data_IF_603729732658
#
_entry.id   IF_603729732658
#
_cell.length_a   1.000
_cell.length_b   1.000
_cell.length_c   1.000
_cell.angle_alpha   90.00
_cell.angle_beta   90.00
_cell.angle_gamma   90.00
#
_symmetry.space_group_name_H-M   'P 1'
#
loop_
_entity.id
_entity.type
_entity.pdbx_description
1 polymer ?
#
# COMPACT_ATOMS: atom_id res chain seq x y z
N UNK A 1 43.26 -43.38 -35.15
CA UNK A 1 42.21 -43.13 -35.75
C UNK A 1 41.16 -42.77 -34.36
N UNK A 2 41.65 -43.28 -33.28
CA UNK A 2 40.75 -43.19 -32.12
C UNK A 2 40.96 -42.34 -31.41
N UNK A 3 41.85 -41.17 -30.85
CA UNK A 3 41.51 -39.70 -30.50
C UNK A 3 40.98 -38.61 -31.18
N UNK A 4 40.49 -38.84 -32.51
CA UNK A 4 39.60 -37.92 -33.04
C UNK A 4 38.55 -38.24 -32.36
N UNK A 5 37.78 -39.38 -32.04
CA UNK A 5 36.38 -39.81 -31.70
C UNK A 5 36.18 -39.54 -30.48
N UNK A 6 37.18 -39.61 -29.22
CA UNK A 6 37.30 -39.13 -27.73
C UNK A 6 37.48 -37.64 -27.67
N UNK A 7 37.67 -36.92 -28.97
CA UNK A 7 38.32 -35.33 -29.00
C UNK A 7 36.47 -34.82 -29.60
N UNK A 8 35.64 -35.62 -30.35
CA UNK A 8 34.38 -34.90 -30.70
C UNK A 8 33.38 -35.32 -29.59
N UNK A 9 33.26 -36.60 -29.07
CA UNK A 9 32.45 -37.01 -27.97
C UNK A 9 32.66 -36.37 -26.37
N UNK A 10 33.78 -35.74 -26.20
CA UNK A 10 33.83 -34.59 -25.09
C UNK A 10 33.19 -33.23 -25.46
N UNK A 11 33.70 -32.42 -26.47
CA UNK A 11 32.88 -31.33 -26.90
C UNK A 11 31.60 -31.34 -27.29
N UNK A 12 30.77 -32.70 -27.59
CA UNK A 12 29.40 -32.57 -27.79
C UNK A 12 28.71 -33.15 -26.02
N UNK A 13 29.80 -33.29 -24.95
CA UNK A 13 29.09 -33.81 -23.77
C UNK A 13 29.23 -32.91 -23.24
N UNK A 14 30.06 -31.55 -23.52
CA UNK A 14 30.13 -30.19 -22.80
C UNK A 14 29.08 -28.89 -23.38
N UNK A 15 29.19 -29.25 -24.34
CA UNK A 15 28.08 -28.02 -25.15
C UNK A 15 26.74 -28.81 -24.55
N UNK A 16 26.16 -29.95 -24.45
CA UNK A 16 24.65 -29.94 -23.97
C UNK A 16 24.86 -30.04 -22.06
N UNK A 17 25.70 -30.22 -21.71
CA UNK A 17 26.09 -29.18 -20.31
C UNK A 17 25.85 -27.93 -20.16
N UNK A 18 25.81 -27.35 -20.78
CA UNK A 18 26.10 -25.54 -21.14
C UNK A 18 24.52 -25.38 -21.18
N UNK A 19 23.96 -26.29 -21.83
CA UNK A 19 22.49 -25.85 -22.54
C UNK A 19 21.08 -26.63 -21.48
N UNK A 20 21.74 -27.86 -20.58
CA UNK A 20 20.84 -27.82 -19.67
C UNK A 20 21.32 -26.88 -18.67
N UNK A 21 22.06 -26.26 -18.29
CA UNK A 21 22.71 -25.17 -17.35
C UNK A 21 22.15 -23.80 -17.52
N UNK A 22 21.62 -23.97 -18.79
CA UNK A 22 20.85 -22.21 -19.14
C UNK A 22 19.47 -22.89 -18.95
N UNK A 23 18.78 -24.04 -19.05
CA UNK A 23 18.22 -24.24 -18.49
C UNK A 23 17.31 -23.78 -17.19
N UNK A 24 17.90 -23.13 -16.16
CA UNK A 24 17.71 -23.04 -14.92
C UNK A 24 15.91 -21.95 -14.97
N UNK A 25 14.75 -22.47 -15.42
CA UNK A 25 13.53 -22.21 -14.77
C UNK A 25 13.69 -20.89 -14.86
N UNK A 26 13.03 -20.00 -15.42
CA UNK A 26 12.88 -18.76 -15.38
C UNK A 26 11.10 -18.95 -14.57
N UNK A 27 11.29 -19.01 -13.44
CA UNK A 27 9.93 -19.26 -12.48
C UNK A 27 9.25 -17.80 -12.82
N UNK A 28 8.05 -18.11 -13.69
CA UNK A 28 7.33 -16.84 -13.68
C UNK A 28 7.32 -16.33 -12.59
N UNK A 29 8.09 -14.58 -11.89
CA UNK A 29 7.78 -14.07 -10.97
C UNK A 29 6.19 -14.01 -10.80
N UNK A 30 5.35 -14.75 -9.96
CA UNK A 30 4.22 -14.89 -9.69
C UNK A 30 4.51 -12.81 -8.94
N UNK A 31 3.44 -11.99 -10.54
CA UNK A 31 3.24 -10.56 -9.97
C UNK A 31 2.25 -10.77 -8.98
N UNK A 32 2.80 -10.25 -7.25
CA UNK A 32 1.56 -10.24 -6.30
C UNK A 32 0.81 -9.50 -6.58
N UNK A 33 -0.31 -9.84 -6.88
CA UNK A 33 -1.76 -8.94 -7.53
C UNK A 33 -1.35 -7.51 -6.52
N UNK A 34 -1.37 -6.33 -6.73
CA UNK A 34 -1.72 -5.05 -5.86
C UNK A 34 -2.95 -5.08 -5.47
N UNK A 35 -3.11 -6.17 -4.28
CA UNK A 35 -4.01 -5.89 -3.30
C UNK A 35 -3.92 -4.56 -2.35
N UNK A 36 -4.76 -3.95 -3.05
CA UNK A 36 -4.26 -2.72 -2.33
C UNK A 36 -4.42 -3.14 -0.89
N UNK A 37 -2.91 -2.60 0.28
CA UNK A 37 -3.49 -2.74 1.66
C UNK A 37 -4.54 -1.69 2.64
N UNK A 38 -4.82 -1.16 2.03
CA UNK A 38 -6.36 -0.49 2.37
C UNK A 38 -7.49 -0.04 1.14
N UNK A 39 -8.56 -0.98 1.81
CA UNK A 39 -9.83 -0.89 0.58
C UNK A 39 -10.09 0.21 0.29
N UNK A 40 -11.35 0.48 0.37
CA UNK A 40 -12.18 1.59 -0.99
C UNK A 40 -12.38 2.72 0.46
N UNK A 41 -12.33 3.96 -0.09
CA UNK A 41 -12.13 4.69 0.60
C UNK A 41 -12.84 5.93 0.65
N UNK A 42 -13.69 6.60 1.34
CA UNK A 42 -15.44 6.84 1.89
C UNK A 42 -15.39 7.70 2.31
N UNK A 43 -16.23 9.00 2.44
CA UNK A 43 -16.20 9.91 3.76
C UNK A 43 -17.08 9.64 4.90
N UNK A 44 -16.16 9.46 5.76
CA UNK A 44 -16.43 9.11 7.27
C UNK A 44 -17.52 10.03 7.92
N UNK A 45 -17.45 11.32 8.03
CA UNK A 45 -18.33 12.74 8.69
C UNK A 45 -17.65 13.91 7.85
N UNK A 46 -18.74 14.46 7.58
CA UNK A 46 -18.69 15.80 7.41
C UNK A 46 -19.00 16.90 8.13
N UNK A 47 -17.80 18.07 8.65
CA UNK A 47 -18.10 19.19 9.79
C UNK A 47 -18.95 19.83 9.14
N UNK A 48 -19.98 20.42 9.30
CA UNK A 48 -20.46 22.14 8.90
C UNK A 48 -19.38 23.48 8.98
N UNK A 49 -19.32 24.28 8.38
CA UNK A 49 -18.90 25.82 8.22
C UNK A 49 -19.08 26.00 9.90
N UNK A 50 -18.53 26.23 10.12
CA UNK A 50 -16.86 26.61 9.66
C UNK A 50 -15.83 25.77 9.76
N UNK A 51 -16.27 24.65 10.15
CA UNK A 51 -15.51 23.60 10.08
C UNK A 51 -14.30 22.85 9.65
N UNK A 52 -13.17 23.46 10.28
CA UNK A 52 -11.77 23.55 10.37
C UNK A 52 -11.18 21.92 10.71
N UNK A 53 -11.31 20.89 10.67
CA UNK A 53 -11.21 19.78 11.16
C UNK A 53 -9.65 19.69 11.42
N UNK A 54 -8.79 19.24 12.84
CA UNK A 54 -7.45 19.65 12.90
C UNK A 54 -7.14 18.09 13.18
N UNK A 55 -6.98 17.87 14.81
CA UNK A 55 -6.39 16.34 14.95
C UNK A 55 -7.66 15.54 15.58
N UNK A 56 -7.29 14.53 15.38
CA UNK A 56 -7.76 13.64 15.54
C UNK A 56 -7.53 12.59 16.79
N UNK A 57 -8.93 11.84 17.69
CA UNK A 57 -8.61 10.95 18.52
C UNK A 57 -9.57 10.19 18.58
N UNK A 58 -9.20 8.58 19.27
CA UNK A 58 -10.00 7.36 18.67
C UNK A 58 -10.00 6.91 20.61
N UNK A 59 -10.78 6.83 21.29
CA UNK A 59 -11.23 6.26 22.63
C UNK A 59 -12.42 5.23 22.10
N UNK A 60 -12.19 3.98 22.32
CA UNK A 60 -13.27 3.05 22.07
C UNK A 60 -13.92 3.26 20.97
N UNK A 61 -15.37 3.19 20.80
CA UNK A 61 -16.03 3.63 19.70
C UNK A 61 -16.48 4.60 19.31
N UNK A 62 -15.48 5.70 19.89
CA UNK A 62 -15.91 7.26 19.36
C UNK A 62 -14.82 7.70 18.97
N UNK A 63 -14.66 8.23 17.71
CA UNK A 63 -13.77 9.20 17.05
C UNK A 63 -13.90 10.93 17.92
N UNK A 64 -12.86 11.58 18.29
CA UNK A 64 -12.70 12.83 18.80
C UNK A 64 -12.13 13.39 17.47
N UNK A 65 -13.29 14.98 17.12
CA UNK A 65 -11.93 15.72 16.27
C UNK A 65 -12.05 16.87 16.58
N UNK A 66 -11.09 17.63 16.93
CA UNK A 66 -11.23 19.08 17.34
C UNK A 66 -11.32 20.01 15.97
N UNK A 67 -12.33 21.06 16.09
CA UNK A 67 -11.79 21.96 15.28
C UNK A 67 -10.89 23.42 15.82
N UNK A 68 -10.01 23.86 14.84
CA UNK A 68 -8.97 24.44 15.46
C UNK A 68 -9.20 25.77 14.51
N UNK A 69 -9.48 27.02 15.10
CA UNK A 69 -9.49 28.59 14.40
C UNK A 69 -8.06 28.94 14.04
N UNK A 70 -6.98 27.81 13.78
CA UNK A 70 -5.84 28.03 13.26
C UNK A 70 -5.67 28.60 11.36
N UNK A 71 -7.00 28.98 10.72
CA UNK A 71 -6.37 29.63 9.75
C UNK A 71 -5.57 30.86 9.76
N UNK A 72 -4.24 30.92 8.95
CA UNK A 72 -3.09 31.34 9.11
C UNK A 72 -3.32 32.50 8.10
N UNK A 73 -4.41 32.69 7.06
CA UNK A 73 -4.57 33.07 5.61
C UNK A 73 -6.33 33.91 5.79
N UNK A 74 -7.01 33.45 6.77
CA UNK A 74 -8.30 34.36 7.11
C UNK A 74 -8.73 34.73 8.19
N UNK A 75 -9.86 35.55 8.33
CA UNK A 75 -10.06 35.86 9.90
C UNK A 75 -10.87 35.00 10.67
N UNK A 76 -10.50 35.13 11.89
CA UNK A 76 -10.47 34.09 12.72
C UNK A 76 -12.25 33.88 12.99
N UNK A 77 -13.04 32.91 12.30
CA UNK A 77 -14.24 32.37 12.81
C UNK A 77 -14.04 31.66 13.95
N UNK A 78 -15.19 32.26 14.98
CA UNK A 78 -14.78 31.47 16.61
C UNK A 78 -15.04 30.05 16.94
N UNK A 79 -14.97 29.30 16.05
CA UNK A 79 -15.52 27.79 16.23
C UNK A 79 -14.01 27.33 16.92
N UNK A 80 -13.67 26.74 17.96
CA UNK A 80 -12.62 25.93 18.62
C UNK A 80 -13.97 24.87 19.63
N UNK A 81 -14.12 23.61 18.87
CA UNK A 81 -15.41 22.69 19.22
C UNK A 81 -14.36 21.52 19.24
N UNK A 82 -15.11 20.64 19.92
CA UNK A 82 -14.71 19.27 20.22
C UNK A 82 -16.29 18.24 19.79
N UNK A 83 -15.90 17.38 18.33
CA UNK A 83 -16.90 16.79 17.60
C UNK A 83 -16.53 15.31 18.04
N UNK A 84 -17.90 14.73 18.28
CA UNK A 84 -17.75 13.38 18.84
C UNK A 84 -18.51 12.36 17.92
N UNK A 85 -18.12 11.43 17.09
CA UNK A 85 -18.57 11.01 16.34
C UNK A 85 -18.39 9.16 16.82
N UNK A 86 -19.64 8.57 16.20
CA UNK A 86 -19.84 6.87 16.07
C UNK A 86 -18.89 6.34 15.22
N UNK A 87 -17.67 5.65 15.75
CA UNK A 87 -16.81 4.95 14.97
C UNK A 87 -17.60 3.94 13.83
N UNK A 88 -18.77 3.71 13.90
CA UNK A 88 -19.36 2.52 13.20
C UNK A 88 -20.34 3.14 12.14
N UNK A 89 -21.06 4.52 12.33
CA UNK A 89 -21.76 4.95 11.77
C UNK A 89 -21.33 6.49 11.01
N UNK A 90 -20.00 7.22 11.67
CA UNK A 90 -20.07 8.31 11.29
C UNK A 90 -21.15 9.36 11.53
N UNK A 91 -22.03 9.24 12.48
CA UNK A 91 -22.49 9.84 12.85
C UNK A 91 -22.68 10.71 14.17
N UNK A 92 -22.82 12.05 14.39
CA UNK A 92 -22.43 12.61 15.72
C UNK A 92 -23.07 12.04 17.19
N UNK A 93 -22.38 11.78 18.41
CA UNK A 93 -22.91 11.58 19.98
C UNK A 93 -23.45 12.89 20.64
#
# INVERSE_FOLDING_TARGET
MEQSVVTKVVKRAAVLAVVAGLSVTAAPIKAQTSQRPIGDIEVFATLPYPGHPGGLAVAGRTLYVNTSNADFDRLFDTSDEIWAFRLDTGEPI
#
